data_IF_423083041494
#
_entry.id   IF_423083041494
#
_cell.length_a   1.000
_cell.length_b   1.000
_cell.length_c   1.000
_cell.angle_alpha   90.00
_cell.angle_beta   90.00
_cell.angle_gamma   90.00
#
_symmetry.space_group_name_H-M   'P 1'
#
loop_
_entity.id
_entity.type
_entity.pdbx_description
1 polymer ?
#
# COMPACT_ATOMS: atom_id res chain seq x y z
N UNK A 1 -19.55 2.23 4.89
CA UNK A 1 -19.20 0.76 4.07
C UNK A 1 -17.94 1.63 3.50
N UNK A 2 -16.78 0.43 3.54
CA UNK A 2 -15.30 1.02 2.93
C UNK A 2 -15.52 -0.13 1.77
N UNK A 3 -15.14 1.32 0.73
CA UNK A 3 -14.93 0.83 -0.81
C UNK A 3 -14.03 0.04 -1.14
N UNK A 4 -14.40 -0.98 -2.62
CA UNK A 4 -13.66 -1.95 -2.64
C UNK A 4 -12.88 -1.78 -3.31
N UNK A 5 -11.87 -1.87 -3.14
CA UNK A 5 -10.15 -1.66 -4.28
C UNK A 5 -10.16 -2.91 -5.25
N UNK A 6 -10.01 -2.32 -6.79
CA UNK A 6 -9.80 -3.20 -7.48
C UNK A 6 -8.72 -4.18 -7.26
N UNK A 7 -8.70 -5.76 -7.50
CA UNK A 7 -7.66 -6.74 -7.09
C UNK A 7 -6.28 -6.66 -7.99
N UNK A 8 -5.37 -6.87 -7.34
CA UNK A 8 -4.09 -6.48 -7.47
C UNK A 8 -3.95 -7.94 -8.64
N UNK A 9 -2.90 -7.64 -9.51
CA UNK A 9 -3.20 -8.69 -10.31
C UNK A 9 -1.09 -8.95 -10.69
N UNK A 10 -0.82 -9.48 -9.51
CA UNK A 10 0.26 -9.82 -8.95
C UNK A 10 1.38 -10.22 -10.28
N UNK A 11 0.62 -10.95 -10.91
CA UNK A 11 1.63 -11.85 -11.84
C UNK A 11 1.81 -10.86 -13.44
N UNK A 12 0.80 -9.78 -13.11
CA UNK A 12 1.14 -8.93 -14.26
C UNK A 12 1.99 -7.78 -13.97
N UNK A 13 3.03 -7.77 -12.93
CA UNK A 13 3.38 -6.43 -12.76
C UNK A 13 4.96 -7.19 -13.36
N UNK A 14 5.32 -5.48 -14.15
CA UNK A 14 7.02 -6.15 -14.93
C UNK A 14 7.98 -6.65 -13.98
N UNK A 15 8.78 -7.61 -14.02
CA UNK A 15 9.66 -8.37 -13.63
C UNK A 15 10.78 -6.70 -12.98
N UNK A 16 11.11 -6.31 -13.71
CA UNK A 16 11.90 -4.73 -13.20
C UNK A 16 11.50 -4.08 -11.86
N UNK A 17 9.79 -3.85 -12.60
CA UNK A 17 9.28 -3.41 -10.81
C UNK A 17 9.32 -4.18 -9.28
N UNK A 18 8.98 -5.39 -9.83
CA UNK A 18 9.50 -6.46 -8.96
C UNK A 18 10.94 -6.60 -7.96
N UNK A 19 11.51 -6.29 -8.69
CA UNK A 19 13.08 -6.16 -8.37
C UNK A 19 13.43 -4.76 -7.21
N UNK A 20 13.01 -3.98 -7.82
CA UNK A 20 13.35 -2.88 -6.76
C UNK A 20 12.37 -2.67 -5.15
N UNK A 21 13.25 -2.19 -4.31
CA UNK A 21 12.49 -2.52 -3.05
C UNK A 21 11.82 -1.07 -2.51
N UNK A 22 10.75 -0.91 -3.31
CA UNK A 22 10.12 0.70 -3.09
C UNK A 22 9.01 0.44 -3.00
N UNK A 23 8.48 -0.55 -1.96
CA UNK A 23 7.28 -1.11 -2.06
C UNK A 23 6.55 -0.84 -1.00
N UNK A 24 5.26 -0.23 -1.13
CA UNK A 24 4.50 0.01 0.19
C UNK A 24 2.88 -0.66 0.19
N UNK A 25 2.53 -1.20 0.77
CA UNK A 25 0.94 -1.47 0.81
C UNK A 25 -0.51 -0.42 0.93
N UNK A 26 -1.35 -0.04 0.99
CA UNK A 26 -2.06 0.62 1.24
C UNK A 26 -3.74 0.20 1.67
N UNK A 27 -4.35 0.61 2.39
CA UNK A 27 -5.76 0.62 2.84
C UNK A 27 -6.41 1.57 3.00
N UNK A 28 -8.11 1.21 2.94
CA UNK A 28 -9.13 2.60 3.07
C UNK A 28 -9.27 2.83 4.65
N UNK A 29 -8.78 4.13 4.88
CA UNK A 29 -8.99 4.30 5.86
C UNK A 29 -10.13 5.25 6.57
N UNK A 30 -11.00 5.11 7.27
CA UNK A 30 -11.98 5.82 7.85
C UNK A 30 -11.59 7.23 8.49
N UNK A 31 -11.30 8.38 7.78
CA UNK A 31 -10.98 9.55 8.62
C UNK A 31 -12.58 10.57 8.59
N UNK A 32 -11.60 11.92 9.28
CA UNK A 32 -12.47 13.09 9.38
C UNK A 32 -13.63 12.81 11.01
N UNK A 33 -14.57 13.70 11.22
CA UNK A 33 -15.43 13.94 12.06
C UNK A 33 -16.63 13.19 12.07
N UNK A 34 -17.52 12.77 13.08
CA UNK A 34 -18.40 11.64 13.27
C UNK A 34 -19.96 12.00 12.33
N UNK A 35 -19.91 12.99 12.30
CA UNK A 35 -21.44 13.68 11.05
C UNK A 35 -20.35 13.54 10.08
N UNK A 36 -19.18 13.47 9.56
CA UNK A 36 -18.38 13.83 8.10
C UNK A 36 -17.34 12.81 7.96
N UNK A 37 -17.44 12.13 8.39
CA UNK A 37 -16.77 10.88 8.05
C UNK A 37 -16.34 10.14 6.53
N UNK A 38 -15.94 10.23 6.00
CA UNK A 38 -15.07 9.97 4.59
C UNK A 38 -13.82 8.81 4.49
N UNK A 39 -13.76 7.66 4.04
CA UNK A 39 -12.83 7.18 3.60
C UNK A 39 -11.47 7.21 2.76
N UNK A 40 -10.26 7.01 3.29
CA UNK A 40 -9.13 7.97 2.64
C UNK A 40 -7.93 6.68 2.17
N UNK A 41 -7.16 6.79 1.29
CA UNK A 41 -6.39 5.65 0.98
C UNK A 41 -5.30 6.47 1.74
N UNK A 42 -4.61 4.90 2.48
CA UNK A 42 -3.06 5.37 3.24
C UNK A 42 -2.41 4.97 3.14
N UNK A 43 -1.08 4.95 3.00
CA UNK A 43 0.38 4.10 2.80
C UNK A 43 0.45 3.27 3.85
N UNK A 44 0.84 2.29 3.81
CA UNK A 44 0.83 1.48 5.18
C UNK A 44 2.49 0.26 5.03
N UNK A 45 2.82 0.38 6.19
CA UNK A 45 4.04 -0.84 5.81
C UNK A 45 3.18 -1.83 6.24
N UNK A 46 4.43 -2.57 6.38
CA UNK A 46 3.64 -4.35 6.63
C UNK A 46 3.35 -3.98 8.09
N UNK A 47 4.20 -3.77 8.90
CA UNK A 47 3.92 -3.83 10.66
C UNK A 47 2.89 -3.15 11.13
N UNK A 48 1.95 -2.56 9.86
CA UNK A 48 1.15 -1.82 9.75
C UNK A 48 0.33 -0.38 10.43
N UNK A 49 2.04 0.25 10.43
CA UNK A 49 2.10 1.40 10.66
C UNK A 49 2.28 2.22 9.29
N UNK A 50 1.77 3.35 9.21
CA UNK A 50 1.81 4.03 8.30
C UNK A 50 3.33 4.50 7.51
N UNK A 51 3.08 4.59 6.10
CA UNK A 51 4.22 5.02 5.50
C UNK A 51 4.04 5.78 4.60
N UNK A 52 5.17 6.37 3.69
CA UNK A 52 5.13 7.33 2.85
C UNK A 52 6.01 7.11 1.68
N UNK A 53 5.02 7.44 0.50
CA UNK A 53 5.51 7.29 -0.93
C UNK A 53 6.83 8.27 -1.09
N UNK A 54 6.95 9.08 -0.27
CA UNK A 54 8.43 9.65 -0.37
C UNK A 54 9.37 9.78 0.60
N UNK A 55 9.34 8.38 1.47
CA UNK A 55 9.86 8.54 2.56
C UNK A 55 10.88 6.84 2.45
N UNK A 56 11.71 6.73 2.07
CA UNK A 56 12.28 5.44 1.52
C UNK A 56 12.42 4.87 2.93
N UNK A 57 12.89 5.19 3.75
CA UNK A 57 12.64 4.40 5.64
C UNK A 57 11.66 3.56 5.50
N UNK A 58 10.15 3.52 4.75
CA UNK A 58 8.93 3.31 5.21
C UNK A 58 8.89 2.16 3.56
N UNK A 59 9.95 2.08 2.81
CA UNK A 59 9.47 1.22 2.11
C UNK A 59 9.91 -0.59 2.19
N UNK A 60 9.61 -1.63 1.13
CA UNK A 60 10.04 -2.70 1.05
C UNK A 60 10.35 -3.36 -0.03
N UNK A 61 11.00 -4.53 -0.37
CA UNK A 61 10.63 -5.18 -0.77
C UNK A 61 9.45 -5.89 -1.96
N UNK A 62 9.36 -6.06 -3.35
CA UNK A 62 7.80 -6.75 -3.85
C UNK A 62 7.39 -7.79 -2.95
N UNK A 63 8.56 -8.94 -2.97
CA UNK A 63 7.96 -10.04 -1.74
C UNK A 63 7.26 -10.02 -0.64
N UNK A 64 7.71 -8.63 0.12
CA UNK A 64 7.16 -9.20 1.44
C UNK A 64 5.84 -8.22 1.39
N UNK A 65 5.62 -7.26 0.92
CA UNK A 65 4.08 -6.92 0.15
C UNK A 65 3.30 -7.88 -0.58
N UNK A 66 4.19 -8.32 -1.61
CA UNK A 66 2.94 -9.67 -1.96
C UNK A 66 2.43 -10.53 -0.88
N UNK A 67 3.23 -11.22 0.16
CA UNK A 67 2.96 -11.94 0.90
C UNK A 67 1.77 -11.36 1.88
N UNK A 68 2.19 -9.86 2.46
CA UNK A 68 1.45 -9.10 3.42
C UNK A 68 -0.62 -9.01 2.03
N UNK A 69 -0.24 -8.51 1.30
CA UNK A 69 -1.55 -8.14 0.77
C UNK A 69 -1.92 -9.97 0.44
N UNK A 70 -1.64 -10.94 0.02
CA UNK A 70 -2.17 -12.33 -0.07
C UNK A 70 -3.16 -12.55 1.55
N UNK A 71 -2.44 -11.92 3.03
CA UNK A 71 -3.28 -12.14 3.64
C UNK A 71 -4.66 -11.49 3.56
N UNK A 72 -4.89 -10.64 2.64
CA UNK A 72 -6.00 -10.31 2.45
C UNK A 72 -6.92 -9.00 3.26
N UNK A 73 -6.02 -8.65 4.51
CA UNK A 73 -5.41 -7.24 5.62
C UNK A 73 -5.45 -5.85 4.46
N UNK A 74 -5.18 -6.15 3.45
CA UNK A 74 -4.76 -4.84 2.54
C UNK A 74 -5.30 -4.93 1.25
N UNK A 75 -5.81 -3.41 0.81
CA UNK A 75 -6.39 -3.12 -0.38
C UNK A 75 -5.83 -2.90 -1.41
N UNK A 76 -4.58 -2.66 -1.57
CA UNK A 76 -3.77 -2.82 -2.76
C UNK A 76 -2.27 -2.61 -2.57
N UNK A 77 -1.30 -2.77 -3.49
CA UNK A 77 -0.12 -2.09 -3.25
C UNK A 77 0.66 -1.02 -4.12
N UNK A 78 1.81 -0.61 -3.74
CA UNK A 78 2.00 0.79 -4.47
C UNK A 78 3.34 0.83 -4.77
N UNK A 79 3.82 1.47 -5.48
CA UNK A 79 5.78 2.04 -5.67
C UNK A 79 5.99 3.19 -4.89
N UNK A 80 6.72 3.63 -3.88
CA UNK A 80 7.48 4.48 -3.38
C UNK A 80 8.26 5.01 -4.61
N UNK A 81 7.95 7.02 -4.37
CA UNK A 81 8.59 8.22 -5.14
C UNK A 81 9.88 8.49 -4.41
N UNK A 82 10.91 8.50 -4.83
CA UNK A 82 11.86 9.34 -4.77
C UNK A 82 11.85 10.33 -5.01
N UNK A 83 12.52 11.34 -4.32
CA UNK A 83 12.59 12.87 -4.86
C UNK A 83 13.77 12.64 -5.23
N UNK A 84 13.74 13.76 -6.26
CA UNK A 84 15.10 13.58 -7.26
C UNK A 84 15.41 14.91 -6.68
#
# INVERSE_FOLDING_TARGET
MKPTALQVELDKIPLELKRIARWVLWDFIEVGEEDAKRWSKVPLQVSGKTASTNNPDTWTDFLTVEQAYKTGKYSGIEIGRAHV
#
